data_IF_877605308112
#
_entry.id   IF_877605308112
#
_cell.length_a   1.000
_cell.length_b   1.000
_cell.length_c   1.000
_cell.angle_alpha   90.00
_cell.angle_beta   90.00
_cell.angle_gamma   90.00
#
_symmetry.space_group_name_H-M   'P 1'
#
loop_
_entity.id
_entity.type
_entity.pdbx_description
1 polymer ?
#
# COMPACT_ATOMS: atom_id res chain seq x y z
N UNK A 1 -12.85 11.68 -0.24
CA UNK A 1 -12.39 10.24 -0.55
C UNK A 1 -12.26 9.59 0.63
N UNK A 2 -12.00 8.44 0.32
CA UNK A 2 -11.91 6.98 1.25
C UNK A 2 -11.08 6.91 2.00
N UNK A 3 -10.86 6.51 3.24
CA UNK A 3 -9.46 6.29 3.58
C UNK A 3 -8.52 5.09 3.10
N UNK A 4 -7.53 5.73 3.00
CA UNK A 4 -6.70 4.56 2.40
C UNK A 4 -5.70 3.48 3.72
N UNK A 5 -6.27 2.77 4.09
CA UNK A 5 -5.66 1.59 5.23
C UNK A 5 -4.73 1.02 4.88
N UNK A 6 -3.96 0.26 6.05
CA UNK A 6 -3.08 -1.01 6.09
C UNK A 6 -3.84 -2.21 5.13
N UNK A 7 -2.82 -2.57 4.06
CA UNK A 7 -3.07 -3.98 3.21
C UNK A 7 -3.59 -4.89 3.86
N UNK A 8 -4.47 -5.48 4.19
CA UNK A 8 -4.74 -6.99 5.08
C UNK A 8 -3.84 -7.91 5.25
N UNK A 9 -3.62 -8.02 4.04
CA UNK A 9 -2.81 -9.22 3.60
C UNK A 9 -1.62 -9.09 3.90
N UNK A 10 -0.74 -7.87 4.08
CA UNK A 10 0.41 -7.68 4.61
C UNK A 10 1.09 -6.85 5.84
N UNK A 11 -0.29 -5.90 6.05
CA UNK A 11 -0.17 -4.85 7.21
C UNK A 11 0.86 -3.85 7.19
N UNK A 12 1.70 -4.05 6.42
CA UNK A 12 2.88 -3.08 6.42
C UNK A 12 2.65 -2.44 5.03
N UNK A 13 1.96 -2.05 4.05
CA UNK A 13 1.59 -1.04 3.34
C UNK A 13 -0.03 -0.86 3.05
N UNK A 14 0.14 0.60 3.25
CA UNK A 14 -1.51 1.32 2.78
C UNK A 14 -1.57 0.85 1.60
N UNK A 15 -2.83 0.54 1.26
CA UNK A 15 -3.82 0.52 0.13
C UNK A 15 -3.54 1.65 -0.92
N UNK A 16 -3.50 2.07 -2.21
CA UNK A 16 -3.47 2.69 -3.07
C UNK A 16 -4.37 2.74 -4.28
N UNK A 17 -4.73 3.80 -4.58
CA UNK A 17 -6.19 4.28 -5.44
C UNK A 17 -5.11 4.22 -6.78
N UNK A 18 -6.24 3.83 -7.51
CA UNK A 18 -5.75 3.71 -9.14
C UNK A 18 -6.68 4.02 -10.20
N UNK A 19 -6.58 4.68 -11.33
CA UNK A 19 -7.60 4.48 -12.35
C UNK A 19 -7.29 4.34 -13.65
N UNK A 20 -8.20 3.18 -13.92
CA UNK A 20 -7.61 2.16 -14.83
C UNK A 20 -6.77 3.01 -16.40
N UNK A 21 -6.40 2.58 -17.44
CA UNK A 21 -6.05 3.23 -18.53
C UNK A 21 -6.24 1.91 -19.71
N UNK A 22 -6.82 0.74 -19.04
CA UNK A 22 -6.88 -0.62 -20.13
C UNK A 22 -8.12 0.09 -21.07
N UNK A 23 -7.90 -0.75 -21.93
CA UNK A 23 -8.74 -0.41 -23.06
C UNK A 23 -10.72 -1.27 -22.53
N UNK A 24 -10.54 -1.98 -22.03
CA UNK A 24 -11.97 -3.07 -21.38
C UNK A 24 -12.37 -2.01 -20.37
N UNK A 25 -11.41 -1.29 -19.13
CA UNK A 25 -11.72 -0.75 -18.26
C UNK A 25 -11.41 0.70 -18.23
N UNK A 26 -11.45 1.75 -19.05
CA UNK A 26 -10.82 2.87 -19.43
C UNK A 26 -11.88 4.21 -18.09
N UNK A 27 -11.02 4.62 -17.21
CA UNK A 27 -11.26 5.61 -16.24
C UNK A 27 -11.83 4.76 -15.12
N UNK A 28 -11.87 3.47 -14.91
CA UNK A 28 -12.58 3.29 -13.37
C UNK A 28 -11.54 2.96 -12.23
N UNK A 29 -12.17 3.11 -11.75
CA UNK A 29 -11.28 3.52 -9.93
C UNK A 29 -10.86 1.96 -9.27
N UNK A 30 -9.81 1.89 -9.07
CA UNK A 30 -9.78 0.52 -8.47
C UNK A 30 -8.64 0.81 -6.82
N UNK A 31 -8.65 -0.03 -5.78
CA UNK A 31 -7.73 0.35 -4.57
C UNK A 31 -6.56 -0.94 -5.00
N UNK A 32 -5.31 -1.38 -4.36
CA UNK A 32 -4.80 -2.24 -3.87
C UNK A 32 -3.50 -2.00 -2.85
N UNK A 33 -2.91 -3.26 -3.03
CA UNK A 33 -1.75 -3.22 -2.38
C UNK A 33 -0.65 -2.90 -3.04
N UNK A 34 0.25 -2.21 -2.83
CA UNK A 34 1.50 -1.68 -3.79
C UNK A 34 2.31 -3.12 -4.23
N UNK A 35 2.17 -3.90 -3.34
CA UNK A 35 3.10 -5.47 -3.59
C UNK A 35 1.78 -6.27 -4.14
N UNK A 36 0.74 -5.99 -4.68
CA UNK A 36 -0.29 -6.75 -5.44
C UNK A 36 0.42 -7.27 -6.91
N UNK A 37 0.31 -8.97 -6.61
CA UNK A 37 1.40 -9.24 -7.49
C UNK A 37 2.93 -9.12 -7.93
N UNK A 38 2.85 -8.51 -7.33
CA UNK A 38 4.82 -8.09 -6.81
C UNK A 38 5.43 -8.61 -6.27
N UNK A 39 6.38 -9.45 -6.54
CA UNK A 39 7.44 -9.90 -5.24
C UNK A 39 7.50 -11.56 -5.56
N UNK A 40 8.42 -11.69 -4.70
CA UNK A 40 8.38 -13.18 -3.88
C UNK A 40 7.01 -13.82 -2.96
N UNK A 41 6.94 -12.64 -2.48
CA UNK A 41 5.42 -12.92 -1.44
C UNK A 41 4.14 -11.57 -2.18
N UNK A 42 3.94 -12.17 -3.07
CA UNK A 42 2.78 -10.85 -3.29
C UNK A 42 1.36 -11.06 -2.58
N UNK A 43 0.67 -9.64 -2.68
CA UNK A 43 -0.52 -9.60 -1.79
C UNK A 43 -1.46 -9.72 -3.65
N UNK A 44 -2.95 -10.73 -2.95
CA UNK A 44 -3.84 -10.70 -3.79
C UNK A 44 -4.86 -9.08 -3.31
N UNK A 45 -5.05 -8.49 -2.41
CA UNK A 45 -5.95 -7.38 -2.21
C UNK A 45 -6.04 -6.71 -3.68
N UNK A 46 -7.11 -6.18 -3.86
CA UNK A 46 -7.96 -5.83 -5.09
C UNK A 46 -9.22 -5.86 -4.58
N UNK A 47 -9.44 -4.07 -4.95
CA UNK A 47 -10.87 -3.36 -4.76
C UNK A 47 -10.82 -2.77 -5.87
N UNK A 48 -12.08 -2.65 -7.04
CA UNK A 48 -13.02 -1.97 -7.26
C UNK A 48 -13.84 -1.05 -7.07
N UNK A 49 -13.18 0.31 -7.23
CA UNK A 49 -14.33 1.10 -6.65
C UNK A 49 -16.05 1.50 -6.76
N UNK A 50 -16.54 0.83 -7.91
CA UNK A 50 -17.88 0.29 -8.48
C UNK A 50 -18.13 -1.55 -8.49
N UNK A 51 -17.62 -1.91 -7.85
CA UNK A 51 -17.92 -3.70 -7.53
C UNK A 51 -18.85 -3.81 -6.91
N UNK A 52 -19.35 -5.01 -6.83
CA UNK A 52 -19.91 -5.60 -5.74
C UNK A 52 -19.48 -6.33 -4.27
N UNK A 53 -18.38 -5.87 -4.62
CA UNK A 53 -17.43 -6.60 -3.38
C UNK A 53 -16.39 -4.91 -3.11
N UNK A 54 -16.73 -3.63 -3.43
CA UNK A 54 -15.86 -2.60 -3.09
C UNK A 54 -15.17 -2.24 -2.31
N UNK A 55 -14.53 -1.61 -2.87
CA UNK A 55 -13.69 -1.15 -1.51
C UNK A 55 -14.00 -0.09 -0.18
N UNK A 56 -15.44 0.43 -0.35
CA UNK A 56 -15.71 0.99 0.66
C UNK A 56 -16.36 -0.14 1.24
N UNK A 57 -17.04 -0.85 0.94
CA UNK A 57 -17.30 -1.99 2.00
C UNK A 57 -16.28 -2.78 2.84
N UNK A 58 -15.29 -2.92 2.26
CA UNK A 58 -14.36 -3.46 2.77
C UNK A 58 -14.05 -2.99 3.96
N UNK A 59 -13.99 -1.24 4.06
CA UNK A 59 -13.53 -0.43 4.88
C UNK A 59 -14.95 -0.39 6.37
N UNK A 60 -16.58 -0.66 6.18
CA UNK A 60 -17.10 -0.63 6.81
C UNK A 60 -17.08 -1.97 7.29
N UNK A 61 -17.10 -3.16 6.78
CA UNK A 61 -16.80 -4.25 7.31
C UNK A 61 -15.66 -4.41 7.90
N UNK A 62 -14.36 -3.68 8.25
CA UNK A 62 -13.91 -3.83 9.04
C UNK A 62 -13.49 -2.95 10.14
N UNK A 63 -14.41 -2.28 10.30
CA UNK A 63 -15.07 -0.76 10.74
C UNK A 63 -13.78 0.41 11.01
N UNK A 64 -13.73 0.60 9.35
CA UNK A 64 -12.63 1.40 9.21
C UNK A 64 -13.27 2.92 8.99
N UNK A 65 -14.60 2.83 8.51
CA UNK A 65 -15.46 3.79 8.12
C UNK A 65 -17.06 3.19 8.98
N UNK A 66 -17.58 4.21 9.86
CA UNK A 66 -19.01 3.85 10.08
C UNK A 66 -19.48 4.69 8.89
N UNK A 67 -20.89 3.97 8.48
CA UNK A 67 -21.81 4.20 7.92
C UNK A 67 -22.62 4.97 9.05
N UNK A 68 -22.79 6.69 9.14
CA UNK A 68 -23.21 7.48 9.56
C UNK A 68 -25.09 7.12 9.12
N UNK A 69 -25.78 6.27 9.92
CA UNK A 69 -26.98 6.41 9.25
C UNK A 69 -27.57 7.50 9.48
N UNK A 70 -28.23 8.47 8.50
CA UNK A 70 -28.47 9.97 8.72
C UNK A 70 -29.69 10.09 9.92
N UNK A 71 -28.50 10.51 10.50
CA UNK A 71 -29.64 10.87 11.96
C UNK A 71 -28.62 11.39 13.46
N UNK A 72 -28.48 12.09 13.10
CA UNK A 72 -28.07 13.10 14.28
C UNK A 72 -26.97 12.94 15.67
N UNK A 73 -25.93 13.11 15.86
CA UNK A 73 -24.71 13.51 17.17
C UNK A 73 -24.01 11.77 17.12
N UNK A 74 -22.67 12.33 17.00
CA UNK A 74 -21.86 11.90 18.27
C UNK A 74 -20.73 11.17 18.38
N UNK A 75 -19.36 11.82 18.30
CA UNK A 75 -18.60 11.33 19.40
C UNK A 75 -17.35 10.54 18.11
N UNK A 76 -15.96 11.46 18.04
CA UNK A 76 -15.27 11.53 17.67
C UNK A 76 -14.00 10.09 17.62
N UNK A 77 -12.88 9.97 18.13
CA UNK A 77 -11.36 9.67 18.12
C UNK A 77 -10.20 9.95 16.91
N UNK A 78 -9.25 10.70 17.14
CA UNK A 78 -8.60 11.33 16.53
C UNK A 78 -8.24 12.31 16.76
N UNK A 79 -7.50 13.25 17.79
CA UNK A 79 -6.44 13.93 17.73
C UNK A 79 -6.50 15.82 17.27
N UNK A 80 -6.95 16.55 17.94
CA UNK A 80 -6.37 17.89 17.53
C UNK A 80 -5.50 18.42 17.70
N UNK A 81 -5.23 19.42 16.51
CA UNK A 81 -5.08 20.77 16.83
C UNK A 81 -4.85 21.61 16.28
N UNK A 82 -5.55 22.77 16.49
CA UNK A 82 -5.41 24.04 15.81
C UNK A 82 -6.81 24.56 14.85
N UNK A 83 -7.56 25.30 14.94
CA UNK A 83 -8.33 26.57 14.16
C UNK A 83 -7.19 27.09 13.44
N UNK A 84 -7.60 27.30 11.90
CA UNK A 84 -7.81 28.55 11.69
C UNK A 84 -8.88 28.54 10.32
N UNK A 85 -9.95 29.18 10.19
CA UNK A 85 -10.56 29.19 9.09
C UNK A 85 -9.71 30.54 8.34
N UNK A 86 -9.68 29.59 6.97
CA UNK A 86 -9.42 31.09 5.80
C UNK A 86 -10.41 30.48 4.56
N UNK A 87 -10.69 30.97 3.76
CA UNK A 87 -11.55 30.97 2.84
C UNK A 87 -10.84 30.10 1.29
N UNK A 88 -12.27 29.44 0.83
CA UNK A 88 -12.36 29.25 -0.55
C UNK A 88 -11.07 29.53 -1.86
N UNK A 89 -10.41 28.12 -2.07
CA UNK A 89 -9.84 28.32 -3.71
C UNK A 89 -10.52 27.12 -3.83
N UNK A 90 -11.24 27.01 -4.78
CA UNK A 90 -11.12 26.02 -6.21
C UNK A 90 -10.52 26.23 -7.04
N UNK A 91 -9.72 25.07 -7.26
CA UNK A 91 -8.55 24.81 -8.40
C UNK A 91 -7.28 24.10 -7.73
N UNK A 92 -7.69 22.65 -7.41
CA UNK A 92 -6.55 21.83 -6.77
C UNK A 92 -7.05 20.27 -7.44
N UNK A 93 -7.80 20.34 -8.40
CA UNK A 93 -8.17 19.01 -8.49
C UNK A 93 -7.39 18.30 -9.71
N UNK A 94 -6.38 18.90 -10.53
CA UNK A 94 -5.56 17.98 -11.15
C UNK A 94 -4.21 17.49 -11.02
N UNK A 95 -3.90 18.76 -10.45
CA UNK A 95 -2.71 18.20 -9.59
C UNK A 95 -2.30 17.32 -8.43
N UNK A 96 -3.56 17.03 -7.88
CA UNK A 96 -3.77 16.03 -6.89
C UNK A 96 -3.90 14.50 -7.38
N UNK A 97 -4.67 14.46 -8.34
CA UNK A 97 -4.28 13.29 -8.93
C UNK A 97 -3.38 13.03 -10.13
N UNK A 98 -2.39 13.95 -10.52
CA UNK A 98 -0.68 13.59 -10.89
C UNK A 98 -0.16 13.64 -9.38
N UNK A 99 0.00 14.19 -8.29
CA UNK A 99 0.52 13.46 -7.07
C UNK A 99 0.69 12.47 -6.90
N UNK A 100 -1.02 11.81 -6.74
CA UNK A 100 -0.75 11.09 -6.00
C UNK A 100 -0.22 9.47 -7.00
N UNK A 101 -0.35 9.83 -8.49
CA UNK A 101 -0.19 8.89 -9.45
C UNK A 101 1.73 8.84 -9.30
N UNK A 102 2.36 9.98 -9.35
CA UNK A 102 3.48 9.85 -8.88
C UNK A 102 4.02 8.69 -7.56
N UNK A 103 2.84 9.71 -6.47
CA UNK A 103 3.76 8.62 -5.36
C UNK A 103 3.66 7.13 -5.50
N UNK A 104 1.85 6.82 -5.79
CA UNK A 104 1.74 5.45 -6.33
C UNK A 104 2.81 4.65 -6.77
N UNK A 105 3.52 4.96 -8.07
CA UNK A 105 4.65 4.53 -9.02
C UNK A 105 5.88 4.41 -8.31
N UNK A 106 6.33 5.49 -7.40
CA UNK A 106 7.25 5.30 -6.77
C UNK A 106 7.14 4.17 -5.52
N UNK A 107 6.31 4.08 -4.97
CA UNK A 107 5.94 2.81 -4.02
C UNK A 107 6.38 1.68 -4.61
N UNK A 108 5.24 1.44 -6.28
CA UNK A 108 5.57 -0.09 -6.66
C UNK A 108 7.01 -0.17 -7.41
N UNK A 109 7.81 1.42 -7.14
CA UNK A 109 9.17 0.96 -7.50
C UNK A 109 9.98 0.54 -6.83
N UNK A 110 10.02 1.30 -5.79
CA UNK A 110 10.87 1.08 -4.21
C UNK A 110 10.15 -0.45 -3.85
N UNK A 111 9.16 -0.88 -3.93
CA UNK A 111 8.88 -2.55 -3.43
C UNK A 111 9.41 -3.53 -4.36
N UNK A 112 9.85 -3.45 -5.35
CA UNK A 112 10.56 -4.12 -6.37
C UNK A 112 11.91 -4.28 -6.22
N UNK A 113 12.61 -2.37 -5.77
CA UNK A 113 13.96 -2.39 -5.39
C UNK A 113 14.07 -3.36 -3.86
N UNK A 114 13.14 -3.38 -2.94
CA UNK A 114 13.74 -3.85 -1.54
C UNK A 114 13.83 -5.02 -1.74
N UNK A 115 12.51 -5.85 -2.78
CA UNK A 115 12.70 -7.44 -2.93
C UNK A 115 14.16 -7.63 -3.94
N UNK A 116 15.04 -6.82 -4.41
CA UNK A 116 16.09 -7.34 -5.26
C UNK A 116 17.37 -7.23 -4.29
N UNK A 117 16.96 -6.28 -3.22
CA UNK A 117 18.31 -6.03 -2.13
C UNK A 117 18.04 -7.21 -1.07
N UNK A 118 16.88 -7.67 -0.33
CA UNK A 118 16.07 -8.86 0.15
C UNK A 118 17.19 -10.25 -0.52
N UNK A 119 16.78 -10.34 -1.70
CA UNK A 119 17.47 -11.43 -2.39
C UNK A 119 18.83 -11.53 -2.16
N UNK A 120 19.73 -10.19 -2.84
CA UNK A 120 20.80 -10.63 -2.88
C UNK A 120 21.32 -10.10 -1.25
N UNK A 121 20.96 -9.71 -0.58
CA UNK A 121 21.50 -10.09 1.26
C UNK A 121 20.94 -11.64 1.84
N UNK A 122 20.14 -12.25 1.10
CA UNK A 122 20.37 -13.73 1.71
C UNK A 122 21.11 -14.90 0.74
N UNK A 123 21.33 -14.41 -0.74
CA UNK A 123 22.75 -15.06 -1.21
C UNK A 123 23.88 -14.49 -0.72
N UNK A 124 24.18 -13.33 0.15
CA UNK A 124 24.91 -12.70 0.35
C UNK A 124 25.61 -13.97 2.08
N UNK A 125 24.41 -13.66 2.73
CA UNK A 125 24.73 -14.43 4.09
C UNK A 125 24.71 -16.13 3.48
N UNK A 126 24.39 -16.63 2.72
CA UNK A 126 24.73 -17.83 2.17
C UNK A 126 25.99 -17.67 1.93
N UNK A 127 26.60 -17.16 0.99
CA UNK A 127 28.36 -17.44 0.73
C UNK A 127 28.63 -17.26 2.08
N UNK A 128 28.77 -16.30 3.51
CA UNK A 128 29.50 -16.38 3.95
C UNK A 128 29.28 -17.50 5.13
N UNK A 129 28.36 -17.63 5.21
CA UNK A 129 28.10 -19.24 5.46
C UNK A 129 28.57 -20.07 5.52
N UNK A 130 28.49 -20.19 4.10
CA UNK A 130 29.50 -21.54 3.37
C UNK A 130 30.93 -21.39 3.52
N UNK A 131 31.35 -20.02 3.14
CA UNK A 131 32.82 -19.66 3.82
C UNK A 131 33.65 -19.72 5.06
N UNK A 132 32.51 -19.58 6.01
CA UNK A 132 32.96 -20.08 7.31
C UNK A 132 32.98 -21.59 7.84
N UNK A 133 32.13 -22.08 6.66
CA UNK A 133 32.26 -24.01 7.22
C UNK A 133 32.96 -24.40 6.55
N UNK A 134 33.46 -23.75 5.58
CA UNK A 134 34.80 -24.48 4.53
C UNK A 134 36.06 -23.97 5.68
N UNK A 135 36.07 -22.98 5.99
CA UNK A 135 37.62 -22.38 7.13
C UNK A 135 37.85 -23.18 8.00
N UNK A 136 36.24 -23.37 8.64
CA UNK A 136 36.20 -24.65 9.98
C UNK A 136 37.10 -25.50 9.53
N UNK A 137 36.17 -26.38 8.32
CA UNK A 137 36.94 -27.40 7.98
C UNK A 137 38.09 -27.85 7.68
N UNK A 138 38.79 -26.82 6.78
CA UNK A 138 40.14 -26.70 6.60
C UNK A 138 40.93 -26.25 8.22
N UNK A 139 40.41 -25.60 9.30
CA UNK A 139 41.26 -25.74 10.00
C UNK A 139 41.22 -27.05 11.04
N UNK A 140 40.04 -27.83 11.15
CA UNK A 140 39.71 -28.96 12.04
C UNK A 140 40.35 -30.28 11.29
N UNK A 141 41.13 -30.21 10.08
CA UNK A 141 41.92 -31.37 9.37
C UNK A 141 43.08 -30.86 9.49
N UNK A 142 43.69 -29.77 10.37
CA UNK A 142 45.11 -29.42 10.46
C UNK A 142 45.66 -29.73 11.89
#
# INVERSE_FOLDING_TARGET
MLPLVACPCCHVRDTIVFRSKSIANPGRVFYKCPNHRVGMNPCQDYYWEDGPDNYFDFLVKNGHVSIARTGRSGGICGHSLGDIESEEAEEEEDRGVEVQKICNCVMIDVVKNLDELICLVRMFLFCIVTLLAVMVYVVALK
#
